data_IF_437876182859
#
_entry.id   IF_437876182859
#
_cell.length_a   1.000
_cell.length_b   1.000
_cell.length_c   1.000
_cell.angle_alpha   90.00
_cell.angle_beta   90.00
_cell.angle_gamma   90.00
#
_symmetry.space_group_name_H-M   'P 1'
#
loop_
_entity.id
_entity.type
_entity.pdbx_description
1 polymer ?
#
# COMPACT_ATOMS: atom_id res chain seq x y z
N UNK A 1 1.61 -29.88 -6.75
CA UNK A 1 1.75 -28.60 -6.90
C UNK A 1 2.64 -27.79 -6.82
N UNK A 2 3.64 -27.28 -7.70
CA UNK A 2 5.17 -27.54 -7.65
C UNK A 2 5.81 -26.01 -6.76
N UNK A 3 5.62 -26.50 -5.86
CA UNK A 3 6.61 -25.88 -4.78
C UNK A 3 7.98 -25.76 -4.59
N UNK A 4 8.76 -24.46 -5.16
CA UNK A 4 10.08 -24.46 -5.05
C UNK A 4 10.38 -23.48 -4.63
N UNK A 5 11.09 -23.40 -3.14
CA UNK A 5 11.72 -22.53 -2.45
C UNK A 5 12.20 -21.45 -2.68
N UNK A 6 13.00 -21.03 -3.94
CA UNK A 6 13.27 -20.00 -4.42
C UNK A 6 12.18 -19.26 -5.27
N UNK A 7 11.09 -19.52 -5.45
CA UNK A 7 9.79 -19.02 -6.67
C UNK A 7 8.79 -18.28 -5.90
N UNK A 8 8.65 -17.23 -5.78
CA UNK A 8 7.55 -16.41 -4.79
C UNK A 8 6.38 -17.51 -4.62
N UNK A 9 5.44 -17.71 -3.86
CA UNK A 9 4.16 -18.62 -4.08
C UNK A 9 3.21 -17.61 -3.63
N UNK A 10 1.92 -18.37 -4.31
CA UNK A 10 1.20 -17.61 -4.17
C UNK A 10 0.12 -17.07 -2.79
N UNK A 11 0.33 -18.24 -1.80
CA UNK A 11 0.12 -17.98 0.01
C UNK A 11 1.25 -17.01 0.38
N UNK A 12 2.42 -16.34 -0.48
CA UNK A 12 3.11 -15.42 -0.07
C UNK A 12 2.76 -14.35 -0.11
N UNK A 13 2.01 -14.46 -1.72
CA UNK A 13 1.37 -12.79 -1.75
C UNK A 13 0.40 -12.36 -1.01
N UNK A 14 -0.74 -13.57 -1.28
CA UNK A 14 -1.80 -13.61 -0.27
C UNK A 14 -1.88 -12.91 1.49
N UNK A 15 -0.55 -13.24 1.94
CA UNK A 15 -0.26 -13.23 3.27
C UNK A 15 0.11 -12.04 3.14
N UNK A 16 0.57 -11.30 2.29
CA UNK A 16 1.89 -10.02 2.37
C UNK A 16 0.58 -9.47 1.09
N UNK A 17 -0.04 -9.52 0.87
CA UNK A 17 -1.15 -8.38 -0.41
C UNK A 17 -0.90 -6.98 0.52
N UNK A 18 -1.95 -7.03 1.86
CA UNK A 18 -1.95 -4.89 1.87
C UNK A 18 -0.24 -4.69 2.33
N UNK A 19 0.41 -5.57 2.72
CA UNK A 19 1.79 -4.56 2.90
C UNK A 19 2.30 -4.37 1.69
N UNK A 20 1.94 -4.89 0.70
CA UNK A 20 2.90 -4.69 -0.77
C UNK A 20 2.06 -3.52 -1.28
N UNK A 21 0.81 -3.50 -1.19
CA UNK A 21 -0.31 -2.56 -1.62
C UNK A 21 0.43 -1.23 -0.95
N UNK A 22 0.14 -1.24 0.34
CA UNK A 22 0.67 -0.25 1.37
C UNK A 22 1.85 0.36 1.44
N UNK A 23 2.83 -0.78 0.22
CA UNK A 23 4.32 -0.31 0.50
C UNK A 23 5.04 -0.37 1.59
N UNK A 24 4.64 -1.32 2.94
CA UNK A 24 5.18 -1.58 4.13
C UNK A 24 5.93 -2.39 4.21
N UNK A 25 6.54 -2.40 3.13
CA UNK A 25 7.67 -3.42 3.03
C UNK A 25 9.09 -3.17 2.71
N UNK A 26 10.61 -3.86 2.47
CA UNK A 26 11.05 -3.90 1.85
C UNK A 26 11.59 -4.01 0.69
N UNK A 27 12.14 -2.90 -0.50
CA UNK A 27 11.63 -3.04 -2.12
C UNK A 27 12.16 -4.28 -2.82
N UNK A 28 13.08 -4.83 -2.35
CA UNK A 28 12.87 -6.16 -2.58
C UNK A 28 12.51 -7.20 -2.47
N UNK A 29 12.03 -7.65 -1.39
CA UNK A 29 10.67 -8.46 -1.08
C UNK A 29 9.31 -7.61 -1.85
N UNK A 30 9.08 -6.46 -1.89
CA UNK A 30 8.48 -5.77 -2.98
C UNK A 30 7.94 -6.21 -4.35
N UNK A 31 9.20 -6.29 -5.10
CA UNK A 31 9.88 -6.70 -6.45
C UNK A 31 9.61 -7.95 -6.23
N UNK A 32 10.12 -9.01 -6.07
CA UNK A 32 9.33 -10.30 -5.67
C UNK A 32 8.12 -10.74 -5.83
N UNK A 33 7.42 -10.36 -4.92
CA UNK A 33 5.62 -10.69 -5.02
C UNK A 33 5.46 -9.45 -5.81
N UNK A 34 5.85 -8.74 -6.71
CA UNK A 34 4.84 -7.95 -7.81
C UNK A 34 4.91 -8.77 -8.56
N UNK A 35 6.43 -9.13 -8.89
CA UNK A 35 6.11 -10.26 -10.47
C UNK A 35 5.64 -11.08 -10.42
N UNK A 36 5.20 -12.20 -9.37
CA UNK A 36 4.42 -13.06 -9.18
C UNK A 36 2.97 -12.69 -9.30
N UNK A 37 2.80 -11.55 -8.84
CA UNK A 37 1.06 -11.27 -8.98
C UNK A 37 1.15 -10.69 -10.67
N UNK A 38 1.88 -10.03 -11.26
CA UNK A 38 2.01 -9.54 -12.60
C UNK A 38 1.82 -10.68 -13.60
N UNK A 39 2.10 -11.98 -13.19
CA UNK A 39 2.63 -13.47 -13.72
C UNK A 39 1.38 -14.47 -13.63
N UNK A 40 0.85 -14.71 -12.21
CA UNK A 40 0.10 -15.15 -11.75
C UNK A 40 -1.46 -14.64 -11.90
N UNK A 41 -2.63 -15.16 -12.50
CA UNK A 41 -3.58 -14.93 -12.89
C UNK A 41 -4.37 -14.68 -11.93
N UNK A 42 -4.38 -15.73 -10.74
CA UNK A 42 -5.12 -15.75 -9.34
C UNK A 42 -4.87 -14.17 -8.62
N UNK A 43 -3.25 -14.24 -8.48
CA UNK A 43 -2.63 -13.36 -7.48
C UNK A 43 -2.90 -11.79 -8.33
N UNK A 44 -3.19 -11.98 -9.51
CA UNK A 44 -3.38 -10.54 -10.40
C UNK A 44 -5.12 -10.40 -10.22
N UNK A 45 -5.63 -11.06 -10.01
CA UNK A 45 -7.25 -11.31 -9.28
C UNK A 45 -7.14 -10.24 -8.15
N UNK A 46 -6.98 -11.42 -6.94
CA UNK A 46 -6.94 -10.88 -5.79
C UNK A 46 -6.24 -9.25 -5.56
N UNK A 47 -5.06 -8.86 -5.99
CA UNK A 47 -4.87 -7.42 -6.00
C UNK A 47 -5.54 -6.54 -6.61
N UNK A 48 -6.22 -6.93 -7.77
CA UNK A 48 -7.27 -6.12 -8.66
C UNK A 48 -8.46 -5.60 -7.78
N UNK A 49 -8.94 -7.19 -6.85
CA UNK A 49 -10.13 -6.95 -6.11
C UNK A 49 -9.76 -5.89 -4.52
N UNK A 50 -8.70 -6.30 -4.21
CA UNK A 50 -8.55 -5.56 -3.48
C UNK A 50 -8.36 -3.78 -3.71
N UNK A 51 -7.88 -3.86 -4.55
CA UNK A 51 -7.38 -1.89 -4.93
C UNK A 51 -9.02 -1.52 -5.28
N UNK A 52 -9.47 -2.17 -6.08
CA UNK A 52 -11.19 -2.45 -6.16
C UNK A 52 -12.00 -1.70 -4.91
N UNK A 53 -11.97 -2.87 -3.78
CA UNK A 53 -12.48 -2.64 -2.38
C UNK A 53 -11.94 -1.34 -2.05
N UNK A 54 -10.97 -0.68 -1.65
CA UNK A 54 -9.85 0.29 -0.99
C UNK A 54 -10.65 1.54 -2.02
N UNK A 55 -11.06 1.11 -3.40
CA UNK A 55 -10.88 2.44 -4.42
C UNK A 55 -12.53 3.10 -4.13
N UNK A 56 -13.56 1.68 -3.43
CA UNK A 56 -15.03 1.68 -2.94
C UNK A 56 -14.88 2.96 -1.59
N UNK A 57 -14.10 2.40 -0.65
CA UNK A 57 -13.69 2.92 0.76
C UNK A 57 -13.85 4.39 0.67
N UNK A 58 -12.89 5.01 -0.17
CA UNK A 58 -12.11 5.83 -0.40
C UNK A 58 -13.04 7.06 -0.97
N UNK A 59 -13.88 6.69 -1.63
CA UNK A 59 -14.88 7.23 -2.12
C UNK A 59 -16.04 7.43 -1.08
N UNK A 60 -16.56 6.22 -0.07
CA UNK A 60 -17.44 6.69 0.81
C UNK A 60 -17.09 7.58 1.77
N UNK A 61 -15.65 7.65 2.62
CA UNK A 61 -15.06 8.61 3.49
C UNK A 61 -14.50 9.30 3.13
N UNK A 62 -15.34 10.61 2.37
CA UNK A 62 -15.18 12.00 1.84
C UNK A 62 -15.32 13.07 2.41
N UNK A 63 -14.79 12.43 4.31
CA UNK A 63 -14.90 13.52 5.41
C UNK A 63 -13.77 14.59 5.32
N UNK A 64 -13.63 15.92 4.92
CA UNK A 64 -12.62 17.10 4.60
C UNK A 64 -12.46 17.06 6.22
N UNK A 65 -11.19 17.20 6.34
CA UNK A 65 -10.44 17.11 7.41
C UNK A 65 -10.77 18.61 8.18
N UNK A 66 -11.06 19.20 8.93
CA UNK A 66 -11.32 20.62 9.47
C UNK A 66 -10.36 21.47 9.21
N UNK A 67 -10.54 22.75 8.87
CA UNK A 67 -10.01 23.78 8.80
C UNK A 67 -8.86 24.20 10.06
N UNK A 68 -9.79 23.83 11.30
CA UNK A 68 -8.67 23.93 12.11
C UNK A 68 -7.70 23.55 12.40
N UNK A 69 -7.65 21.55 11.88
CA UNK A 69 -6.44 21.12 11.64
C UNK A 69 -5.66 21.13 11.22
N UNK A 70 -5.72 21.64 9.98
CA UNK A 70 -4.99 22.15 8.63
C UNK A 70 -4.33 23.44 8.79
N UNK A 71 -4.91 24.16 9.30
CA UNK A 71 -3.81 25.61 9.76
C UNK A 71 -3.19 25.26 11.20
N UNK A 72 -3.33 24.43 12.07
CA UNK A 72 -2.43 24.04 12.98
C UNK A 72 -1.33 23.56 12.24
N UNK A 73 -1.40 22.06 11.51
CA UNK A 73 -0.69 21.65 11.07
C UNK A 73 0.61 22.17 10.23
N UNK A 74 -0.06 23.23 9.47
CA UNK A 74 0.47 24.23 8.69
C UNK A 74 1.70 25.02 9.16
N UNK A 75 1.15 26.00 10.58
CA UNK A 75 1.74 26.77 11.54
C UNK A 75 3.27 25.65 11.77
N UNK A 76 2.67 24.48 12.40
CA UNK A 76 3.75 23.82 12.94
C UNK A 76 4.98 22.91 11.90
N UNK A 77 4.51 22.98 10.52
CA UNK A 77 5.45 22.62 9.35
C UNK A 77 6.37 23.86 9.44
N UNK A 78 5.73 25.04 8.84
CA UNK A 78 6.54 26.41 9.22
C UNK A 78 7.46 26.71 10.04
N UNK A 79 6.92 26.22 11.76
CA UNK A 79 7.79 26.78 12.76
C UNK A 79 8.96 25.68 12.59
N UNK A 80 9.12 24.28 12.56
CA UNK A 80 9.88 23.24 12.01
C UNK A 80 10.83 23.74 11.25
N UNK A 81 10.45 23.64 9.92
CA UNK A 81 11.38 24.31 8.56
C UNK A 81 11.93 25.90 8.83
N UNK A 82 11.97 26.73 9.90
CA UNK A 82 12.53 27.79 10.41
C UNK A 82 13.39 27.11 11.72
N UNK A 83 13.25 26.57 12.67
CA UNK A 83 14.17 25.69 13.33
C UNK A 83 15.15 25.04 13.50
N UNK A 84 15.13 24.28 11.73
CA UNK A 84 16.13 23.50 11.67
C UNK A 84 17.13 23.89 10.48
N UNK A 85 17.01 25.00 10.54
CA UNK A 85 18.14 26.07 9.28
C UNK A 85 18.91 26.99 10.25
#
# INVERSE_FOLDING_TARGET
MKDSAAECTCSEVADHLFELLDAQMPKEQAARLRSHAETCPHCNELAEAEVHVRTIVKRSCCESAPSTLRERISRQITVFKMTTN
#
